data_IF_208602708276
#
_entry.id   IF_208602708276
#
_cell.length_a   1.000
_cell.length_b   1.000
_cell.length_c   1.000
_cell.angle_alpha   90.00
_cell.angle_beta   90.00
_cell.angle_gamma   90.00
#
_symmetry.space_group_name_H-M   'P 1'
#
loop_
_entity.id
_entity.type
_entity.pdbx_description
1 polymer ?
#
# COMPACT_ATOMS: atom_id res chain seq x y z
N UNK A 1 -23.28 2.38 -19.89
CA UNK A 1 -22.23 3.11 -18.75
C UNK A 1 -21.86 2.18 -17.95
N UNK A 2 -20.61 1.95 -17.92
CA UNK A 2 -19.28 0.95 -17.00
C UNK A 2 -19.67 1.63 -15.33
N UNK A 3 -19.47 0.92 -14.42
CA UNK A 3 -19.87 1.44 -12.97
C UNK A 3 -18.41 1.57 -12.39
N UNK A 4 -17.99 2.46 -11.21
CA UNK A 4 -16.83 3.01 -11.55
C UNK A 4 -15.78 1.61 -10.34
N UNK A 5 -14.90 1.39 -10.19
CA UNK A 5 -14.00 0.53 -9.59
C UNK A 5 -13.85 1.26 -8.14
N UNK A 6 -14.29 0.20 -7.18
CA UNK A 6 -13.90 0.25 -5.67
C UNK A 6 -13.62 -0.84 -5.16
N UNK A 7 -12.66 -0.41 -4.29
CA UNK A 7 -11.44 -0.79 -2.97
C UNK A 7 -11.30 -0.51 -1.46
N UNK A 8 -11.31 -0.88 -0.69
CA UNK A 8 -10.94 -0.85 0.30
C UNK A 8 -9.20 -0.45 0.81
N UNK A 9 -9.22 1.04 1.24
CA UNK A 9 -7.70 1.16 1.34
C UNK A 9 -7.39 1.06 2.88
N UNK A 10 -6.18 0.37 3.04
CA UNK A 10 -6.20 0.18 4.66
C UNK A 10 -4.66 0.78 5.03
N UNK A 11 -4.24 1.57 5.80
CA UNK A 11 -3.36 1.80 6.22
C UNK A 11 -2.65 1.71 7.73
N UNK A 12 -1.67 1.40 7.93
CA UNK A 12 -1.11 0.49 8.66
C UNK A 12 -0.02 1.31 9.35
N UNK A 13 0.26 2.22 10.64
CA UNK A 13 0.72 3.19 11.10
C UNK A 13 1.68 2.18 11.82
N UNK A 14 3.41 2.73 12.14
CA UNK A 14 4.25 2.37 13.24
C UNK A 14 4.94 3.29 13.55
N UNK A 15 5.59 2.51 14.94
CA UNK A 15 6.23 3.47 15.67
C UNK A 15 7.13 2.96 15.55
N UNK A 16 8.35 3.83 14.90
CA UNK A 16 10.25 3.26 15.48
C UNK A 16 10.73 4.39 15.96
N UNK A 17 11.33 4.00 17.12
CA UNK A 17 11.73 5.60 18.18
C UNK A 17 10.81 6.29 18.23
N UNK A 18 11.02 7.44 17.77
CA UNK A 18 10.34 9.15 17.05
C UNK A 18 9.54 8.81 16.01
N UNK A 19 9.84 8.33 15.26
CA UNK A 19 9.44 8.15 13.87
C UNK A 19 8.39 7.78 14.02
N UNK A 20 7.46 8.28 12.55
CA UNK A 20 6.13 7.19 11.77
C UNK A 20 6.34 6.91 10.83
N UNK A 21 6.51 5.60 10.42
CA UNK A 21 6.12 4.99 9.39
C UNK A 21 4.91 4.17 8.78
N UNK A 22 4.68 3.89 7.65
CA UNK A 22 3.52 3.97 6.73
C UNK A 22 3.42 2.89 6.54
N UNK A 23 2.64 1.76 5.95
CA UNK A 23 2.58 1.22 5.09
C UNK A 23 1.06 1.08 4.28
N UNK A 24 0.39 1.09 3.42
CA UNK A 24 -0.99 0.93 2.49
C UNK A 24 -1.18 -0.04 1.58
N UNK A 25 -2.27 -0.11 1.74
CA UNK A 25 -2.69 -1.28 0.39
C UNK A 25 -4.21 -0.99 0.22
N UNK A 26 -4.73 -1.71 -0.65
CA UNK A 26 -5.89 -1.76 -1.51
C UNK A 26 -5.97 -3.23 -1.25
N UNK A 27 -7.65 -3.18 -1.47
CA UNK A 27 -8.45 -4.50 -1.41
C UNK A 27 -9.73 -4.65 -2.46
N UNK A 28 -9.40 -5.14 -4.14
CA UNK A 28 -10.39 -5.17 -4.74
C UNK A 28 -11.80 -5.68 -3.98
N UNK A 29 -12.59 -4.28 -4.17
CA UNK A 29 -14.48 -4.24 -3.76
C UNK A 29 -14.94 -4.93 -5.08
N UNK A 30 -14.91 -4.31 -6.10
CA UNK A 30 -15.62 -4.52 -7.33
C UNK A 30 -14.37 -3.82 -8.55
N UNK A 31 -14.24 -4.93 -9.93
CA UNK A 31 -13.40 -3.98 -10.52
C UNK A 31 -13.98 -2.97 -11.49
N UNK A 32 -15.89 -3.03 -11.48
CA UNK A 32 -16.06 -1.50 -11.88
C UNK A 32 -15.73 -1.70 -13.76
N UNK A 33 -15.33 -0.46 -14.19
CA UNK A 33 -14.63 -0.52 -15.73
C UNK A 33 -13.74 -1.06 -15.98
N UNK A 34 -12.81 -1.45 -15.34
CA UNK A 34 -11.65 -1.83 -14.91
C UNK A 34 -11.52 -3.32 -15.47
N UNK A 35 -12.60 -4.32 -15.97
CA UNK A 35 -12.76 -5.44 -16.45
C UNK A 35 -12.59 -5.47 -17.36
N UNK A 36 -12.88 -4.08 -18.11
CA UNK A 36 -12.64 -4.11 -19.77
C UNK A 36 -11.56 -3.53 -20.24
N UNK A 37 -10.85 -2.43 -19.01
CA UNK A 37 -9.36 -1.85 -19.10
C UNK A 37 -8.52 -2.43 -18.60
N UNK A 38 -8.47 -3.40 -18.39
CA UNK A 38 -7.62 -4.51 -17.53
C UNK A 38 -5.78 -3.48 -16.79
N UNK A 39 -5.32 -2.71 -18.46
CA UNK A 39 -4.50 -1.84 -18.08
C UNK A 39 -4.38 -0.58 -16.91
N UNK A 40 -5.88 -0.49 -16.14
CA UNK A 40 -6.22 0.29 -15.05
C UNK A 40 -6.45 -0.41 -13.89
N UNK A 41 -6.58 -1.65 -13.63
CA UNK A 41 -6.96 -2.85 -12.91
C UNK A 41 -5.84 -2.67 -11.41
N UNK A 42 -6.45 -2.59 -10.15
CA UNK A 42 -5.63 -2.84 -9.33
C UNK A 42 -4.49 -3.47 -9.46
N UNK A 43 -3.38 -3.62 -9.14
CA UNK A 43 -2.25 -4.71 -9.09
C UNK A 43 -2.04 -5.10 -8.22
N UNK A 44 -1.93 -6.23 -8.13
CA UNK A 44 -1.78 -7.02 -6.79
C UNK A 44 -1.05 -6.77 -5.80
N UNK A 45 0.14 -6.26 -5.95
CA UNK A 45 0.97 -5.91 -5.16
C UNK A 45 0.83 -5.60 -3.89
N UNK A 46 0.14 -4.94 -3.34
CA UNK A 46 -0.58 -4.32 -1.91
C UNK A 46 -1.07 -5.24 -0.99
N UNK A 47 -0.24 -6.35 -0.73
CA UNK A 47 -0.75 -7.39 -0.03
C UNK A 47 -0.11 -6.58 1.79
N UNK A 48 -0.96 -6.49 2.29
CA UNK A 48 -0.28 -5.53 3.74
C UNK A 48 -0.63 -6.82 4.89
N UNK A 49 0.77 -6.51 6.14
CA UNK A 49 0.86 -7.83 6.63
C UNK A 49 -0.66 -8.08 8.13
N UNK A 50 -0.99 -8.79 8.38
CA UNK A 50 -2.07 -9.15 9.03
C UNK A 50 -1.21 -8.85 10.68
N UNK A 51 -1.55 -7.53 11.09
CA UNK A 51 -1.47 -7.03 12.39
C UNK A 51 -2.45 -6.31 12.68
N UNK A 52 -2.15 -5.82 14.38
CA UNK A 52 -3.58 -5.39 14.96
C UNK A 52 -2.84 -4.36 15.71
N UNK A 53 -3.25 -3.51 16.08
CA UNK A 53 -3.26 -2.47 17.05
C UNK A 53 -2.60 -2.56 18.49
N UNK A 54 -1.46 -2.25 18.68
CA UNK A 54 -0.74 -2.68 19.71
C UNK A 54 0.65 -3.75 19.57
N UNK A 55 0.06 -4.77 18.38
CA UNK A 55 1.35 -5.54 18.39
C UNK A 55 2.41 -4.66 18.07
N UNK A 56 3.83 -5.37 18.63
CA UNK A 56 5.03 -4.90 18.48
C UNK A 56 5.65 -5.75 17.88
N UNK A 57 6.34 -5.65 16.91
CA UNK A 57 7.06 -6.35 15.20
C UNK A 57 8.66 -6.04 15.68
N UNK A 58 8.91 -7.36 15.34
CA UNK A 58 10.48 -7.48 15.02
C UNK A 58 11.27 -6.96 13.59
N UNK A 59 12.01 -5.95 14.05
CA UNK A 59 12.60 -4.94 12.99
C UNK A 59 13.85 -5.71 12.30
N UNK A 60 13.36 -6.33 10.84
CA UNK A 60 14.36 -6.93 9.97
C UNK A 60 15.37 -6.43 9.45
N UNK A 61 15.36 -5.01 8.96
CA UNK A 61 15.87 -4.30 8.39
C UNK A 61 16.11 -2.35 8.60
N UNK A 62 16.84 -1.73 8.77
CA UNK A 62 16.95 -0.35 8.48
C UNK A 62 17.51 -0.42 7.34
N UNK A 63 17.21 0.70 6.22
CA UNK A 63 18.17 1.12 5.37
C UNK A 63 17.78 2.51 5.21
N UNK A 64 18.70 3.34 4.87
CA UNK A 64 18.67 4.88 4.97
C UNK A 64 18.80 5.04 2.58
N UNK A 65 17.87 5.87 1.93
CA UNK A 65 17.89 5.61 0.44
C UNK A 65 18.18 7.44 0.21
N UNK A 66 19.39 7.36 -0.92
CA UNK A 66 19.40 9.20 -1.29
C UNK A 66 18.80 8.63 -2.13
N UNK A 67 17.63 9.54 -2.69
CA UNK A 67 17.35 9.68 -4.13
C UNK A 67 18.47 10.82 -4.81
N UNK A 68 18.99 9.90 -5.90
CA UNK A 68 19.88 11.06 -6.26
C UNK A 68 18.71 11.27 -7.55
N UNK A 69 18.70 13.04 -7.72
CA UNK A 69 17.64 13.21 -8.79
C UNK A 69 18.53 13.38 -9.97
N UNK A 70 19.00 12.26 -11.04
CA UNK A 70 19.11 12.62 -12.06
C UNK A 70 18.40 13.34 -12.71
N UNK A 71 18.19 14.55 -13.01
CA UNK A 71 18.35 15.50 -13.94
C UNK A 71 18.99 15.46 -15.03
N UNK A 72 18.21 14.36 -16.43
CA UNK A 72 18.54 14.48 -17.78
C UNK A 72 17.74 15.46 -18.84
#
# INVERSE_FOLDING_TARGET
VAADMKYIQTVISFEIGEETFTCTGKTLVDPGYTKLMSWQALTAEETLPEVKKGDTLKISEVRIFAMLLFQG
#
